data_IF_241684170092
#
_entry.id   IF_241684170092
#
_cell.length_a   1.000
_cell.length_b   1.000
_cell.length_c   1.000
_cell.angle_alpha   90.00
_cell.angle_beta   90.00
_cell.angle_gamma   90.00
#
_symmetry.space_group_name_H-M   'P 1'
#
loop_
_entity.id
_entity.type
_entity.pdbx_description
1 polymer ?
#
# COMPACT_ATOMS: atom_id res chain seq x y z
N UNK A 1 22.36 21.68 -1.66
CA UNK A 1 20.72 21.83 -2.05
C UNK A 1 19.37 20.35 -1.97
N UNK A 2 19.23 20.33 -1.39
CA UNK A 2 18.15 19.03 -0.96
C UNK A 2 17.23 19.08 -2.25
N UNK A 3 16.90 18.23 -3.19
CA UNK A 3 15.53 17.95 -3.77
C UNK A 3 14.54 17.25 -3.16
N UNK A 4 13.54 18.09 -2.84
CA UNK A 4 12.46 17.53 -2.23
C UNK A 4 11.56 17.59 -3.71
N UNK A 5 11.36 15.98 -4.14
CA UNK A 5 11.08 15.24 -4.68
C UNK A 5 9.36 15.45 -4.31
N UNK A 6 8.93 16.67 -4.14
CA UNK A 6 7.24 16.22 -4.58
C UNK A 6 7.10 15.60 -5.73
N UNK A 7 6.86 14.92 -5.52
CA UNK A 7 6.70 13.88 -6.49
C UNK A 7 5.12 13.90 -7.25
N UNK A 8 4.68 15.00 -8.40
CA UNK A 8 3.07 15.48 -8.54
C UNK A 8 3.41 13.86 -9.56
N UNK A 9 1.93 13.26 -9.44
CA UNK A 9 1.85 12.10 -10.14
C UNK A 9 1.91 12.34 -11.51
N UNK A 10 2.97 11.75 -11.98
CA UNK A 10 3.69 11.80 -13.79
C UNK A 10 2.73 10.65 -14.39
N UNK A 11 1.60 11.28 -15.01
CA UNK A 11 1.00 10.74 -16.39
C UNK A 11 1.57 9.79 -16.45
N UNK A 12 1.49 8.43 -16.52
CA UNK A 12 2.50 7.60 -17.53
C UNK A 12 2.40 7.60 -19.27
N UNK A 13 0.81 7.96 -19.64
CA UNK A 13 0.54 8.23 -21.18
C UNK A 13 -1.11 9.39 -20.72
N UNK A 14 -0.89 9.71 -22.00
CA UNK A 14 -2.05 11.18 -21.71
C UNK A 14 -3.64 9.89 -22.12
N UNK A 15 -3.76 8.92 -22.55
CA UNK A 15 -4.52 8.34 -22.96
C UNK A 15 -4.36 6.83 -22.14
N UNK A 16 -5.24 6.33 -21.51
CA UNK A 16 -5.27 4.19 -22.02
C UNK A 16 -4.65 4.31 -23.62
N UNK A 17 -4.21 3.13 -23.33
CA UNK A 17 -4.15 2.29 -25.04
C UNK A 17 -5.26 1.44 -25.40
N UNK A 18 -6.39 2.07 -26.66
CA UNK A 18 -7.06 1.73 -27.41
C UNK A 18 -7.11 1.70 -28.57
N UNK A 19 -7.89 0.76 -29.42
CA UNK A 19 -8.36 0.98 -30.58
C UNK A 19 -7.85 2.32 -31.20
N UNK A 20 -6.75 2.08 -32.45
CA UNK A 20 -6.37 3.69 -33.33
C UNK A 20 -5.44 4.58 -32.62
N UNK A 21 -5.01 4.14 -31.31
CA UNK A 21 -4.09 5.49 -30.38
C UNK A 21 -2.84 4.48 -30.04
N UNK A 22 -2.55 3.42 -30.97
CA UNK A 22 -1.03 2.43 -30.45
C UNK A 22 -0.09 3.76 -30.73
N UNK A 23 0.15 3.82 -31.87
CA UNK A 23 1.32 4.72 -32.88
C UNK A 23 2.10 5.97 -31.60
N UNK A 24 0.35 6.68 -30.81
CA UNK A 24 0.85 7.64 -30.00
C UNK A 24 1.28 7.18 -28.44
N UNK A 25 0.19 6.60 -28.20
CA UNK A 25 0.40 5.65 -27.09
C UNK A 25 2.20 4.73 -26.91
N UNK A 26 2.34 4.18 -27.91
CA UNK A 26 3.80 4.03 -27.89
C UNK A 26 4.95 5.03 -28.04
N UNK A 27 4.70 6.23 -28.67
CA UNK A 27 5.56 7.17 -28.23
C UNK A 27 5.50 7.83 -26.78
N UNK A 28 4.88 7.94 -26.51
CA UNK A 28 4.45 8.27 -24.92
C UNK A 28 5.17 7.82 -24.08
N UNK A 29 4.35 5.95 -24.25
CA UNK A 29 5.27 4.96 -23.35
C UNK A 29 6.99 4.78 -23.18
N UNK A 30 7.13 5.28 -25.00
CA UNK A 30 8.38 4.98 -25.10
C UNK A 30 9.46 5.97 -24.08
N UNK A 31 8.78 7.13 -24.31
CA UNK A 31 9.37 8.35 -23.37
C UNK A 31 9.26 8.28 -22.21
N UNK A 32 8.50 8.13 -21.39
CA UNK A 32 8.11 7.51 -20.12
C UNK A 32 8.87 6.50 -19.61
N UNK A 33 9.42 5.42 -20.28
CA UNK A 33 10.74 4.31 -20.10
C UNK A 33 11.80 5.10 -20.00
N UNK A 34 12.09 5.88 -20.83
CA UNK A 34 12.91 6.39 -21.15
C UNK A 34 13.56 7.48 -19.55
N UNK A 35 12.35 8.46 -19.38
CA UNK A 35 12.47 9.34 -18.46
C UNK A 35 12.86 8.53 -17.18
N UNK A 36 12.37 7.43 -16.71
CA UNK A 36 12.68 6.75 -15.79
C UNK A 36 13.65 5.55 -15.36
N UNK A 37 14.77 5.91 -16.78
CA UNK A 37 15.92 5.04 -16.93
C UNK A 37 15.43 3.14 -16.93
N UNK A 38 14.04 3.17 -17.35
CA UNK A 38 13.58 1.72 -17.64
C UNK A 38 13.82 0.81 -19.09
N UNK A 39 13.94 2.21 -20.21
CA UNK A 39 13.80 1.47 -21.81
C UNK A 39 15.53 0.66 -21.63
N UNK A 40 16.28 0.97 -21.51
CA UNK A 40 17.76 0.32 -21.95
C UNK A 40 17.74 -1.10 -21.31
N UNK A 41 16.95 -1.39 -20.04
CA UNK A 41 16.76 -2.79 -19.51
C UNK A 41 15.81 -3.53 -20.38
N UNK A 42 14.93 -2.94 -20.99
CA UNK A 42 13.97 -3.74 -21.96
C UNK A 42 14.08 -4.57 -23.40
N UNK A 43 15.38 -3.43 -23.94
CA UNK A 43 15.65 -3.33 -25.54
C UNK A 43 17.07 -4.66 -25.59
N UNK A 44 17.84 -4.13 -24.53
CA UNK A 44 19.18 -5.12 -24.93
C UNK A 44 18.95 -6.34 -24.50
N UNK A 45 19.40 -7.29 -25.08
CA UNK A 45 19.25 -8.73 -25.20
C UNK A 45 20.10 -9.18 -24.17
N UNK A 46 19.99 -10.50 -23.41
CA UNK A 46 20.64 -11.02 -22.19
C UNK A 46 22.01 -10.78 -22.09
N UNK A 47 23.13 -11.18 -23.71
CA UNK A 47 24.32 -11.32 -23.81
C UNK A 47 25.02 -9.75 -23.50
N UNK A 48 24.47 -9.12 -23.65
CA UNK A 48 25.54 -7.47 -23.64
C UNK A 48 25.19 -6.95 -21.78
N UNK A 49 24.36 -7.21 -22.04
CA UNK A 49 24.04 -6.73 -20.16
C UNK A 49 24.23 -7.33 -18.84
N UNK A 50 25.50 -8.51 -18.69
CA UNK A 50 25.66 -8.95 -17.82
C UNK A 50 26.81 -8.19 -17.06
N UNK A 51 27.29 -7.25 -17.15
CA UNK A 51 28.19 -6.56 -16.90
C UNK A 51 27.50 -5.02 -16.39
N UNK A 52 26.07 -4.72 -16.46
CA UNK A 52 26.29 -3.27 -16.15
C UNK A 52 24.95 -3.42 -15.07
N UNK A 53 24.36 -4.38 -14.88
CA UNK A 53 23.55 -4.72 -13.74
C UNK A 53 23.59 -6.18 -13.01
N UNK A 54 23.02 -5.89 -11.56
CA UNK A 54 22.73 -7.54 -10.73
C UNK A 54 21.54 -8.28 -11.15
N UNK A 55 21.41 -9.05 -11.00
CA UNK A 55 19.86 -9.87 -11.17
C UNK A 55 19.10 -9.32 -10.76
N UNK A 56 18.86 -9.02 -9.58
CA UNK A 56 18.01 -7.82 -8.05
C UNK A 56 17.61 -6.79 -9.30
N UNK A 57 18.74 -6.02 -9.90
CA UNK A 57 18.32 -4.77 -10.11
C UNK A 57 17.56 -4.79 -11.92
N UNK A 58 17.99 -5.77 -12.57
CA UNK A 58 17.45 -6.09 -13.65
C UNK A 58 15.80 -6.62 -13.77
N UNK A 59 15.60 -7.37 -12.43
CA UNK A 59 14.32 -8.33 -11.81
C UNK A 59 13.56 -6.83 -11.49
N UNK A 60 13.78 -5.62 -10.87
CA UNK A 60 13.24 -4.10 -10.38
C UNK A 60 12.77 -3.49 -11.66
N UNK A 61 13.63 -3.56 -12.53
CA UNK A 61 13.71 -2.99 -13.95
C UNK A 61 12.30 -2.93 -14.60
N UNK A 62 12.45 -4.49 -14.89
CA UNK A 62 11.93 -5.19 -15.51
C UNK A 62 10.42 -5.42 -15.01
N UNK A 63 10.23 -5.01 -13.76
CA UNK A 63 8.98 -5.36 -12.91
C UNK A 63 8.36 -3.33 -13.17
N UNK A 64 9.31 -2.87 -12.92
CA UNK A 64 8.62 -1.60 -12.84
C UNK A 64 8.27 -0.99 -14.39
N UNK A 65 9.16 -1.25 -15.37
CA UNK A 65 9.15 -1.48 -16.96
C UNK A 65 7.45 -1.94 -17.42
N UNK A 66 7.26 -3.20 -16.85
CA UNK A 66 5.81 -4.08 -16.72
C UNK A 66 4.24 -3.32 -15.93
N UNK A 67 4.82 -2.90 -15.16
CA UNK A 67 3.66 -2.37 -14.05
C UNK A 67 3.51 -1.30 -15.04
N UNK A 68 4.47 -0.09 -15.48
CA UNK A 68 3.92 1.12 -16.38
C UNK A 68 3.16 0.88 -17.27
N UNK A 69 3.30 -0.12 -18.10
CA UNK A 69 3.00 -0.88 -19.79
C UNK A 69 1.33 -1.32 -19.22
N UNK A 70 1.06 -2.64 -17.94
CA UNK A 70 0.26 -2.78 -17.85
C UNK A 70 -1.22 -1.85 -17.34
N UNK A 71 -0.55 -0.99 -16.19
CA UNK A 71 -1.49 0.20 -15.68
C UNK A 71 -2.09 1.01 -16.95
N UNK A 72 -1.40 1.45 -18.10
CA UNK A 72 -1.55 2.46 -19.10
C UNK A 72 -2.26 1.42 -20.56
N UNK A 73 -2.33 0.37 -20.39
CA UNK A 73 -2.48 -0.83 -21.78
C UNK A 73 -4.48 -0.83 -21.63
N UNK A 74 -5.05 -0.14 -21.02
CA UNK A 74 -6.25 -0.46 -21.20
C UNK A 74 -6.99 -2.11 -20.79
N UNK A 75 -8.21 -2.25 -19.99
CA UNK A 75 -8.89 -3.65 -20.02
C UNK A 75 -8.49 -4.71 -20.69
N UNK A 76 -9.19 -4.10 -22.20
CA UNK A 76 -8.84 -5.07 -23.46
C UNK A 76 -7.70 -5.81 -23.60
N UNK A 77 -6.53 -5.08 -23.50
CA UNK A 77 -5.24 -5.53 -23.96
C UNK A 77 -4.88 -6.16 -22.53
N UNK A 78 -4.98 -5.81 -21.38
CA UNK A 78 -4.34 -6.60 -20.35
C UNK A 78 -4.78 -7.94 -19.85
N UNK A 79 -6.06 -7.80 -20.73
CA UNK A 79 -6.61 -9.42 -20.35
C UNK A 79 -5.61 -10.61 -21.26
N UNK A 80 -4.75 -10.05 -22.17
CA UNK A 80 -3.65 -10.51 -23.22
C UNK A 80 -2.58 -10.77 -22.57
N UNK A 81 -2.15 -9.40 -22.07
CA UNK A 81 -0.63 -9.41 -20.90
C UNK A 81 -1.00 -10.20 -19.69
N UNK A 82 -1.82 -10.61 -19.31
CA UNK A 82 -2.07 -10.54 -17.33
C UNK A 82 -0.90 -11.77 -16.68
N UNK A 83 -0.39 -12.33 -18.10
CA UNK A 83 0.37 -13.61 -17.01
C UNK A 83 1.95 -13.46 -17.77
N UNK A 84 2.31 -12.37 -18.60
CA UNK A 84 3.49 -11.55 -19.06
C UNK A 84 4.21 -11.40 -17.78
N UNK A 85 5.14 -11.90 -17.94
CA UNK A 85 6.55 -11.73 -16.85
C UNK A 85 7.70 -10.72 -17.30
N UNK A 86 7.55 -10.54 -18.68
CA UNK A 86 8.80 -9.61 -19.03
C UNK A 86 7.79 -8.53 -20.07
N UNK A 87 8.81 -6.96 -19.43
CA UNK A 87 8.05 -5.51 -20.32
C UNK A 87 8.11 -5.84 -21.70
N UNK A 88 9.40 -6.85 -22.03
CA UNK A 88 9.56 -6.76 -23.83
C UNK A 88 8.64 -7.67 -24.00
N UNK A 89 7.99 -8.98 -23.62
CA UNK A 89 7.42 -9.75 -24.23
C UNK A 89 5.97 -9.04 -24.57
N UNK A 90 5.71 -7.83 -23.10
CA UNK A 90 4.61 -7.58 -22.98
C UNK A 90 4.52 -6.51 -24.35
N UNK A 91 5.36 -5.07 -24.61
CA UNK A 91 5.66 -4.65 -25.42
C UNK A 91 5.27 -4.85 -27.23
N UNK A 92 6.02 -6.53 -27.26
CA UNK A 92 6.08 -7.31 -28.57
C UNK A 92 4.74 -7.70 -29.22
N UNK A 93 4.12 -7.92 -27.79
CA UNK A 93 2.66 -8.94 -27.97
C UNK A 93 1.99 -7.21 -28.49
N UNK A 94 1.86 -6.10 -27.33
CA UNK A 94 0.94 -5.19 -28.26
C UNK A 94 1.14 -4.63 -29.34
N UNK A 95 2.48 -4.70 -29.98
CA UNK A 95 2.88 -4.71 -31.40
C UNK A 95 2.44 -5.47 -32.23
N UNK A 96 2.08 -6.59 -31.81
CA UNK A 96 1.46 -7.61 -32.68
C UNK A 96 0.27 -7.27 -32.58
N UNK A 97 -0.54 -7.62 -31.75
CA UNK A 97 -1.85 -6.90 -31.82
C UNK A 97 -2.55 -5.85 -32.11
N UNK A 98 -1.63 -4.56 -32.42
CA UNK A 98 -2.25 -3.64 -33.47
C UNK A 98 -1.72 -3.88 -34.72
N UNK A 99 -0.82 -4.55 -35.17
CA UNK A 99 0.19 -4.73 -36.48
C UNK A 99 -1.31 -5.48 -37.28
N UNK A 100 -2.51 -6.25 -36.92
CA UNK A 100 -2.82 -7.41 -37.46
C UNK A 100 -4.19 -6.86 -37.27
N UNK A 101 -4.83 -5.85 -37.27
CA UNK A 101 -6.53 -4.99 -37.23
C UNK A 101 -6.13 -4.31 -38.45
N UNK A 102 -7.14 -4.21 -39.65
CA UNK A 102 -7.74 -3.50 -40.53
C UNK A 102 -7.88 -1.84 -40.19
N UNK A 103 -8.24 -0.98 -40.46
CA UNK A 103 -8.32 -0.09 -41.08
C UNK A 103 -10.04 -0.01 -40.98
N UNK A 104 -10.95 -0.10 -40.56
CA UNK A 104 -12.27 0.07 -40.50
C UNK A 104 -12.66 1.23 -40.52
N UNK A 105 -12.48 1.91 -41.10
CA UNK A 105 -13.35 3.44 -41.68
C UNK A 105 -15.28 3.00 -40.81
N UNK A 106 -15.10 3.33 -39.31
CA UNK A 106 -16.20 3.19 -38.63
C UNK A 106 -16.89 4.22 -38.10
N UNK A 107 -17.62 5.40 -38.08
CA UNK A 107 -18.36 6.49 -37.94
C UNK A 107 -18.47 6.67 -36.12
N UNK A 108 -17.40 7.08 -35.58
CA UNK A 108 -17.23 7.99 -34.35
C UNK A 108 -18.72 8.05 -33.56
N UNK A 109 -18.73 7.00 -32.64
CA UNK A 109 -19.36 7.12 -30.83
C UNK A 109 -19.10 8.68 -30.40
N UNK A 110 -20.25 9.78 -30.11
CA UNK A 110 -19.61 11.15 -29.09
C UNK A 110 -18.66 10.14 -28.19
N UNK A 111 -17.72 10.39 -27.83
CA UNK A 111 -17.09 10.43 -26.49
C UNK A 111 -17.59 11.37 -25.75
N UNK A 112 -18.76 10.61 -24.67
CA UNK A 112 -19.05 10.90 -22.93
C UNK A 112 -17.25 10.77 -22.49
N UNK A 113 -16.95 11.90 -21.71
CA UNK A 113 -15.65 12.06 -21.28
C UNK A 113 -15.12 10.73 -20.57
N UNK A 114 -14.46 10.40 -20.63
CA UNK A 114 -13.85 9.21 -19.63
C UNK A 114 -13.67 9.82 -18.53
N UNK A 115 -13.89 8.87 -17.35
CA UNK A 115 -13.32 9.51 -16.00
C UNK A 115 -12.07 9.74 -15.64
N UNK A 116 -11.38 11.20 -15.53
CA UNK A 116 -10.33 11.26 -15.44
C UNK A 116 -9.06 10.26 -14.58
N UNK A 117 -9.18 9.23 -14.61
CA UNK A 117 -8.58 7.84 -14.16
C UNK A 117 -7.27 8.96 -13.29
N UNK A 118 -7.48 9.30 -11.76
CA UNK A 118 -6.38 9.49 -11.14
C UNK A 118 -6.02 8.09 -10.87
N UNK A 119 -4.78 7.70 -11.60
CA UNK A 119 -4.56 6.06 -11.10
C UNK A 119 -3.53 6.47 -9.93
N UNK A 120 -3.94 5.59 -9.22
CA UNK A 120 -2.48 5.31 -8.27
C UNK A 120 -1.28 5.03 -8.15
N UNK A 121 0.04 5.90 -8.48
CA UNK A 121 0.90 5.27 -8.43
C UNK A 121 1.47 3.36 -8.46
N UNK A 122 0.46 3.06 -7.84
CA UNK A 122 0.60 1.35 -7.47
C UNK A 122 -0.61 0.52 -8.01
N UNK A 123 -1.96 0.70 -8.03
CA UNK A 123 -2.52 0.12 -8.65
C UNK A 123 -3.87 0.86 -9.28
N UNK A 124 -4.13 0.04 -10.81
CA UNK A 124 -5.52 1.17 -11.46
C UNK A 124 -6.40 1.31 -10.46
N UNK A 125 -7.06 0.53 -9.57
CA UNK A 125 -8.06 0.01 -9.08
C UNK A 125 -7.89 -0.24 -7.28
N UNK A 126 -8.50 0.12 -6.27
CA UNK A 126 -9.08 -0.37 -5.12
C UNK A 126 -8.73 -1.91 -4.93
N UNK A 127 -8.41 -2.76 -4.09
CA UNK A 127 -9.05 -3.62 -4.20
C UNK A 127 -10.72 -4.10 -3.23
N UNK A 128 -11.95 -4.71 -4.13
CA UNK A 128 -12.69 -4.73 -3.94
C UNK A 128 -12.98 -6.63 -4.14
N UNK A 129 -14.58 -6.86 -3.94
CA UNK A 129 -15.01 -8.30 -3.79
C UNK A 129 -14.84 -8.76 -5.38
N UNK A 130 -14.53 -8.03 -6.58
CA UNK A 130 -14.57 -8.78 -7.87
C UNK A 130 -12.89 -8.62 -8.47
N UNK A 131 -12.08 -8.00 -7.97
CA UNK A 131 -11.07 -7.79 -9.21
C UNK A 131 -9.63 -8.04 -8.82
N UNK A 132 -9.60 -8.99 -6.76
CA UNK A 132 -8.39 -9.74 -6.82
C UNK A 132 -7.44 -9.89 -7.83
N UNK A 133 -7.67 -11.01 -8.68
CA UNK A 133 -6.94 -11.25 -9.77
C UNK A 133 -5.85 -9.93 -10.18
N UNK A 134 -7.04 -9.33 -10.38
CA UNK A 134 -6.04 -8.08 -11.67
C UNK A 134 -5.37 -7.12 -10.10
N UNK A 135 -5.76 -6.55 -9.44
CA UNK A 135 -5.43 -6.06 -8.06
C UNK A 135 -4.35 -6.67 -7.79
N UNK A 136 -3.86 -8.05 -7.36
CA UNK A 136 -2.98 -8.92 -7.12
C UNK A 136 -1.44 -9.00 -7.91
N UNK A 137 -2.02 -8.86 -9.36
CA UNK A 137 -0.97 -8.71 -10.19
C UNK A 137 -0.10 -7.41 -10.50
N UNK A 138 -0.95 -6.13 -10.53
CA UNK A 138 -0.45 -4.76 -10.43
C UNK A 138 0.79 -4.36 -9.09
N UNK A 139 -0.28 -5.18 -8.09
CA UNK A 139 0.33 -4.97 -6.49
C UNK A 139 2.06 -6.06 -6.35
N UNK A 140 1.81 -7.25 -6.94
CA UNK A 140 2.77 -7.53 -7.02
C UNK A 140 4.03 -7.24 -7.95
N UNK A 141 3.56 -6.50 -9.10
CA UNK A 141 4.90 -5.65 -9.87
C UNK A 141 5.40 -4.69 -9.15
N UNK A 142 4.56 -3.88 -8.57
CA UNK A 142 4.74 -2.56 -7.63
C UNK A 142 5.97 -3.15 -6.57
N UNK A 143 5.04 -4.24 -5.75
CA UNK A 143 6.66 -4.58 -5.02
C UNK A 143 7.65 -5.32 -5.12
N UNK A 144 7.70 -5.99 -6.21
CA UNK A 144 8.89 -6.40 -6.52
C UNK A 144 9.77 -5.22 -7.30
N UNK A 145 9.26 -4.22 -8.13
CA UNK A 145 9.69 -3.09 -8.28
C UNK A 145 10.28 -2.24 -7.08
N UNK A 146 9.75 -2.03 -6.04
CA UNK A 146 9.97 -1.34 -4.85
C UNK A 146 11.47 -2.05 -4.36
N UNK A 147 11.64 -3.47 -4.49
CA UNK A 147 12.20 -4.61 -3.13
C UNK A 147 11.38 -4.63 -2.10
N UNK A 148 10.45 -4.71 -2.17
CA UNK A 148 9.15 -5.15 -1.22
C UNK A 148 8.86 -6.27 -1.45
N UNK A 149 8.90 -6.73 -2.58
CA UNK A 149 8.28 -8.22 -2.42
C UNK A 149 8.62 -9.81 -1.86
N UNK A 150 9.96 -9.57 -0.88
CA UNK A 150 10.64 -10.80 -0.27
C UNK A 150 9.87 -10.42 1.12
N UNK A 151 9.28 -9.99 1.34
CA UNK A 151 8.39 -9.47 3.10
C UNK A 151 6.82 -9.88 2.94
N UNK A 152 6.18 -10.04 2.36
CA UNK A 152 5.17 -11.00 1.53
C UNK A 152 5.39 -12.51 1.97
N UNK A 153 6.86 -12.88 1.30
CA UNK A 153 6.57 -14.59 1.81
C UNK A 153 8.07 -15.26 2.83
N UNK A 154 8.79 -14.44 3.10
CA UNK A 154 9.48 -14.45 4.31
C UNK A 154 9.46 -14.17 5.12
N UNK A 155 9.40 -14.27 6.73
CA UNK A 155 8.75 -14.01 7.95
C UNK A 155 10.42 -13.71 9.01
N UNK A 156 10.80 -13.65 8.07
CA UNK A 156 12.60 -12.89 8.73
C UNK A 156 13.51 -12.51 8.05
N UNK A 157 14.50 -11.80 8.30
CA UNK A 157 15.69 -11.38 8.28
C UNK A 157 16.35 -12.88 7.20
N UNK A 158 16.79 -13.09 6.07
CA UNK A 158 17.32 -13.35 5.04
C UNK A 158 18.95 -13.01 5.96
N UNK A 159 19.59 -14.22 5.95
CA UNK A 159 21.16 -13.97 6.25
C UNK A 159 21.70 -12.89 5.12
N UNK A 160 21.66 -11.62 6.31
CA UNK A 160 22.50 -10.36 5.73
C UNK A 160 21.35 -8.88 5.45
N UNK A 161 20.18 -9.13 5.92
CA UNK A 161 19.69 -8.10 6.63
C UNK A 161 19.66 -7.32 7.59
N UNK A 162 19.80 -6.59 8.14
CA UNK A 162 19.39 -5.96 9.82
C UNK A 162 17.61 -5.76 9.65
N UNK A 163 17.53 -6.83 10.95
CA UNK A 163 16.02 -6.26 11.84
C UNK A 163 15.60 -4.92 10.90
N UNK A 164 16.22 -3.95 11.39
CA UNK A 164 15.78 -2.19 10.92
C UNK A 164 15.12 -2.30 9.98
N UNK A 165 15.91 -3.11 8.58
CA UNK A 165 16.04 -2.60 7.36
C UNK A 165 14.71 -3.86 6.78
N UNK A 166 14.96 -4.77 7.07
CA UNK A 166 13.58 -5.73 7.05
C UNK A 166 12.12 -5.33 7.52
N UNK A 167 12.58 -4.09 8.44
CA UNK A 167 10.99 -3.83 9.37
C UNK A 167 10.70 -2.36 8.38
N UNK A 168 11.62 -1.91 7.71
CA UNK A 168 11.05 -0.90 7.34
C UNK A 168 10.32 -1.49 5.71
N UNK A 169 10.79 -2.25 5.05
CA UNK A 169 10.78 -3.03 4.13
C UNK A 169 8.84 -3.68 4.19
N UNK A 170 8.86 -4.61 5.28
CA UNK A 170 7.86 -4.49 5.90
C UNK A 170 6.52 -3.86 6.22
N UNK A 171 7.20 -2.44 6.47
CA UNK A 171 6.04 -1.33 7.03
C UNK A 171 5.61 -1.04 5.46
N UNK A 172 6.27 -0.37 4.59
CA UNK A 172 6.35 -0.35 2.85
C UNK A 172 5.59 -1.23 2.19
N UNK A 173 6.01 -2.26 2.37
CA UNK A 173 4.64 -3.33 1.81
C UNK A 173 3.68 -3.30 2.59
N UNK A 174 3.05 -3.51 3.90
CA UNK A 174 2.29 -3.30 4.50
C UNK A 174 1.03 -1.83 4.08
N UNK A 175 2.00 -0.66 3.93
CA UNK A 175 1.14 -0.04 3.42
C UNK A 175 0.89 0.22 2.17
N UNK A 176 1.45 0.16 0.91
CA UNK A 176 0.83 -0.82 -0.23
C UNK A 176 -0.20 -0.90 -0.42
N UNK A 177 0.05 -2.42 0.43
CA UNK A 177 -1.81 -3.49 0.33
C UNK A 177 -2.45 -2.25 1.04
N UNK A 178 -2.60 -1.53 2.37
CA UNK A 178 -3.16 -0.97 3.01
C UNK A 178 -4.26 0.42 2.17
N UNK A 179 -3.26 0.51 1.47
CA UNK A 179 -3.67 2.06 0.71
C UNK A 179 -4.28 1.99 -0.60
N UNK A 180 -3.81 0.46 -1.19
CA UNK A 180 -4.74 -0.08 -2.17
C UNK A 180 -5.94 -0.75 -2.07
N UNK A 181 -6.09 -0.91 -0.61
CA UNK A 181 -7.49 -2.27 -0.71
C UNK A 181 -8.50 -1.19 -0.22
N UNK A 182 -9.69 -1.36 -0.66
CA UNK A 182 -10.87 -0.65 -0.14
C UNK A 182 -11.32 -1.02 1.31
N UNK A 183 -12.17 -0.06 1.46
CA UNK A 183 -12.24 0.35 2.92
C UNK A 183 -13.15 -0.94 3.65
N UNK A 184 -13.79 -2.19 2.89
CA UNK A 184 -14.19 -3.37 3.49
C UNK A 184 -12.94 -4.57 3.67
N UNK A 185 -12.18 -4.41 2.82
CA UNK A 185 -10.67 -5.36 2.96
C UNK A 185 -9.78 -4.61 3.51
N UNK A 186 -9.73 -3.16 3.41
CA UNK A 186 -9.06 -2.53 4.62
C UNK A 186 -9.71 -3.19 6.32
N UNK A 187 -10.80 -3.24 6.40
CA UNK A 187 -11.42 -3.38 7.79
C UNK A 187 -10.82 -5.17 8.25
N UNK A 188 -10.78 -5.71 7.44
CA UNK A 188 -10.31 -7.05 7.30
C UNK A 188 -8.95 -7.25 8.03
N UNK A 189 -7.92 -6.53 7.09
CA UNK A 189 -6.10 -6.80 7.94
C UNK A 189 -6.14 -5.09 8.73
N UNK A 190 -6.98 -4.43 9.09
CA UNK A 190 -6.55 -3.28 9.81
C UNK A 190 -5.71 -3.65 11.31
N UNK A 191 -5.58 -5.07 11.75
CA UNK A 191 -4.93 -5.71 12.56
C UNK A 191 -3.72 -6.32 12.48
N UNK A 192 -3.91 -6.61 11.01
CA UNK A 192 -2.13 -6.91 10.96
C UNK A 192 -1.04 -5.74 10.97
N UNK A 193 -0.31 -6.91 11.34
CA UNK A 193 1.62 -6.38 11.89
C UNK A 193 2.11 -6.87 10.28
N UNK A 194 2.16 -6.95 9.56
CA UNK A 194 2.79 -7.62 8.86
C UNK A 194 2.14 -7.38 7.11
N UNK A 195 3.18 -7.68 5.84
CA UNK A 195 2.65 -7.45 4.65
C UNK A 195 2.11 -9.33 4.23
N UNK A 196 3.03 -9.78 4.83
CA UNK A 196 2.98 -10.75 4.17
C UNK A 196 1.40 -11.38 4.90
N UNK A 197 1.01 -11.15 6.66
CA UNK A 197 -0.44 -11.78 6.94
C UNK A 197 -1.10 -10.88 6.38
N UNK A 198 -0.98 -9.87 5.97
CA UNK A 198 -2.14 -8.70 5.09
C UNK A 198 -2.13 -9.44 3.43
N UNK A 199 -1.00 -9.85 2.84
CA UNK A 199 -1.85 -10.48 1.60
C UNK A 199 -2.00 -11.61 1.59
N UNK A 200 -1.98 -12.77 2.55
CA UNK A 200 -2.42 -13.95 2.66
C UNK A 200 -3.95 -13.49 2.85
N UNK A 201 -4.26 -13.03 3.54
CA UNK A 201 -5.55 -12.98 4.15
C UNK A 201 -6.24 -12.53 3.08
N UNK A 202 -6.04 -11.36 2.74
CA UNK A 202 -7.08 -10.84 1.34
C UNK A 202 -6.99 -11.84 0.10
N UNK A 203 -6.00 -12.60 0.15
CA UNK A 203 -6.27 -13.74 -0.87
C UNK A 203 -7.24 -15.24 -0.52
N UNK A 204 -7.16 -15.51 1.03
CA UNK A 204 -8.24 -16.32 1.42
C UNK A 204 -9.59 -15.95 1.47
N UNK A 205 -9.55 -14.58 2.01
CA UNK A 205 -11.19 -14.09 1.70
C UNK A 205 -11.50 -14.42 0.13
N UNK A 206 -10.65 -13.94 -0.64
CA UNK A 206 -11.10 -13.85 -2.08
C UNK A 206 -11.62 -15.40 -2.24
N UNK A 207 -11.37 -16.61 -2.01
CA UNK A 207 -11.13 -17.44 -2.51
C UNK A 207 -12.10 -18.43 -1.71
N UNK A 208 -12.20 -17.46 -0.77
CA UNK A 208 -13.96 -18.04 0.32
C UNK A 208 -15.34 -17.12 -0.70
N UNK A 209 -15.02 -16.17 -0.58
CA UNK A 209 -15.66 -15.17 -1.51
C UNK A 209 -16.23 -15.88 -2.63
N UNK A 210 -15.23 -16.36 -3.96
CA UNK A 210 -15.39 -16.81 -4.95
C UNK A 210 -16.51 -17.97 -4.35
N UNK A 211 -15.91 -18.91 -3.70
CA UNK A 211 -16.63 -20.23 -3.50
C UNK A 211 -17.90 -20.24 -3.06
N UNK A 212 -18.43 -19.26 -2.33
CA UNK A 212 -20.05 -18.49 -1.47
C UNK A 212 -20.91 -18.23 -2.72
N UNK A 213 -20.41 -18.11 -3.59
CA UNK A 213 -20.96 -17.21 -4.60
C UNK A 213 -21.32 -18.76 -5.86
N UNK A 214 -20.51 -19.54 -5.76
CA UNK A 214 -20.80 -20.91 -6.18
C UNK A 214 -21.66 -21.59 -5.71
N UNK A 215 -22.16 -21.34 -4.57
CA UNK A 215 -22.73 -22.71 -3.38
C UNK A 215 -24.31 -21.98 -3.80
N UNK A 216 -24.11 -20.28 -3.82
CA UNK A 216 -25.90 -20.03 -3.92
C UNK A 216 -26.18 -19.25 -5.10
N UNK A 217 -26.04 -20.57 -6.07
CA UNK A 217 -27.00 -20.60 -7.59
C UNK A 217 -28.11 -20.64 -7.53
N UNK A 218 -29.34 -20.38 -7.16
CA UNK A 218 -30.73 -20.21 -6.90
C UNK A 218 -30.56 -19.30 -6.68
N UNK A 219 -31.89 -18.11 -7.08
CA UNK A 219 -32.47 -16.53 -6.25
C UNK A 219 -31.76 -15.89 -5.70
N UNK A 220 -31.42 -14.39 -6.18
CA UNK A 220 -32.23 -13.22 -6.91
C UNK A 220 -31.56 -12.03 -7.57
N UNK A 221 -31.89 -12.03 -8.45
CA UNK A 221 -31.56 -10.79 -8.88
C UNK A 221 -32.22 -9.37 -8.03
N UNK A 222 -31.57 -8.51 -8.28
CA UNK A 222 -31.92 -7.58 -7.95
C UNK A 222 -30.92 -6.86 -6.89
N UNK A 223 -29.87 -5.72 -6.89
CA UNK A 223 -29.70 -4.46 -6.21
C UNK A 223 -28.48 -4.07 -6.91
N UNK A 224 -29.00 -3.20 -7.74
CA UNK A 224 -27.71 -1.94 -8.65
C UNK A 224 -28.21 -0.90 -8.51
N UNK A 225 -28.26 -0.17 -7.93
CA UNK A 225 -28.70 1.36 -8.01
C UNK A 225 -28.25 2.22 -6.48
N UNK A 226 -27.02 2.30 -5.84
CA UNK A 226 -26.77 2.86 -5.32
C UNK A 226 -24.98 3.33 -4.99
N UNK A 227 -24.38 2.90 -5.70
CA UNK A 227 -23.21 2.61 -5.57
C UNK A 227 -22.70 3.64 -6.80
N UNK A 228 -23.22 4.54 -7.26
CA UNK A 228 -22.91 5.74 -8.37
C UNK A 228 -22.72 7.09 -7.45
N UNK A 229 -23.01 7.14 -6.29
CA UNK A 229 -22.95 8.79 -5.35
C UNK A 229 -21.33 8.61 -4.80
N UNK A 230 -21.30 7.25 -4.04
CA UNK A 230 -19.94 7.46 -3.47
C UNK A 230 -18.78 7.77 -4.32
N UNK A 231 -18.27 7.50 -5.51
CA UNK A 231 -17.42 7.53 -6.81
C UNK A 231 -16.56 9.02 -6.74
N UNK A 232 -17.66 10.17 -6.03
CA UNK A 232 -16.62 11.40 -6.39
C UNK A 232 -16.08 11.84 -5.50
N UNK A 233 -15.93 11.42 -4.60
CA UNK A 233 -14.97 11.46 -2.94
C UNK A 233 -13.55 10.82 -3.34
N UNK A 234 -13.47 10.18 -4.06
CA UNK A 234 -12.08 8.90 -4.15
C UNK A 234 -11.09 9.69 -4.93
N UNK A 235 -10.68 10.93 -5.29
CA UNK A 235 -9.81 11.84 -5.94
C UNK A 235 -8.67 12.30 -4.85
N UNK A 236 -7.85 11.88 -4.51
CA UNK A 236 -6.92 12.06 -3.64
C UNK A 236 -6.38 11.08 -2.89
N UNK A 237 -6.08 9.91 -3.51
CA UNK A 237 -4.92 9.00 -3.38
C UNK A 237 -3.55 10.20 -3.29
N UNK A 238 -3.06 10.70 -1.78
CA UNK A 238 -1.48 10.54 -2.06
C UNK A 238 -1.24 9.50 -1.62
N UNK A 239 0.31 9.31 -1.71
CA UNK A 239 1.17 8.03 -1.35
C UNK A 239 1.29 7.32 -0.20
N UNK A 240 0.48 8.73 0.68
CA UNK A 240 0.57 9.01 2.34
C UNK A 240 -0.16 8.06 2.75
N UNK A 241 -1.58 8.33 2.61
CA UNK A 241 -2.95 7.69 2.78
C UNK A 241 -4.24 7.73 2.06
N UNK A 242 -5.04 7.05 2.29
CA UNK A 242 -6.08 6.84 1.14
C UNK A 242 -6.96 7.61 0.98
N UNK A 243 -7.03 8.58 2.36
CA UNK A 243 -8.13 9.79 2.18
C UNK A 243 -7.57 10.69 3.80
N UNK A 244 -7.28 11.81 3.66
CA UNK A 244 -7.34 12.89 4.24
C UNK A 244 -7.42 12.64 6.19
N UNK A 245 -6.99 13.13 6.67
CA UNK A 245 -7.93 12.83 7.78
C UNK A 245 -8.74 13.67 8.35
N UNK A 246 -10.24 13.23 8.71
CA UNK A 246 -11.16 13.94 8.91
C UNK A 246 -11.87 13.54 10.62
N UNK A 247 -13.29 13.47 11.16
CA UNK A 247 -13.56 13.44 12.10
C UNK A 247 -13.53 12.39 12.45
N UNK A 248 -14.08 10.99 11.28
CA UNK A 248 -14.54 9.96 11.56
C UNK A 248 -13.53 8.89 11.01
N UNK A 249 -12.38 9.21 10.52
CA UNK A 249 -11.45 7.78 9.99
C UNK A 249 -10.23 8.21 10.70
N UNK A 250 -9.80 8.13 11.88
CA UNK A 250 -9.24 8.47 12.60
C UNK A 250 -7.98 6.98 12.68
N UNK A 251 -8.96 6.17 12.71
CA UNK A 251 -8.38 4.86 13.13
C UNK A 251 -7.75 4.42 11.60
N UNK A 252 -8.47 4.30 10.06
CA UNK A 252 -8.03 4.16 9.14
C UNK A 252 -6.79 4.69 8.77
N UNK A 253 -6.60 6.16 9.09
CA UNK A 253 -5.57 7.04 9.03
C UNK A 253 -4.28 7.09 9.80
N UNK A 254 -4.17 6.67 11.02
CA UNK A 254 -3.33 6.24 11.77
C UNK A 254 -2.56 5.10 11.86
N UNK A 255 -3.11 4.25 11.28
CA UNK A 255 -2.49 2.61 10.62
C UNK A 255 -1.71 2.90 9.39
N UNK A 256 -2.62 3.78 8.88
CA UNK A 256 -2.02 4.11 7.48
C UNK A 256 -0.48 4.53 7.75
N UNK A 257 -0.80 6.12 8.43
CA UNK A 257 -0.07 7.25 8.65
C UNK A 257 1.34 5.84 9.49
N UNK A 258 1.40 5.44 10.60
CA UNK A 258 2.35 4.35 11.18
C UNK A 258 2.77 3.99 10.60
N UNK A 259 2.57 2.78 9.24
CA UNK A 259 3.13 2.26 8.73
C UNK A 259 3.90 2.86 7.50
N UNK A 260 3.18 4.04 6.95
CA UNK A 260 4.30 5.03 6.32
C UNK A 260 5.16 5.65 7.19
N UNK A 261 5.35 6.21 8.26
CA UNK A 261 5.85 6.59 8.91
C UNK A 261 7.05 5.62 9.56
N UNK A 262 6.68 4.75 9.45
CA UNK A 262 7.99 3.13 10.19
C UNK A 262 8.64 3.00 8.66
N UNK A 263 8.17 2.71 7.43
CA UNK A 263 8.34 2.83 6.37
C UNK A 263 10.12 3.90 5.94
N UNK A 264 9.48 5.09 5.96
CA UNK A 264 10.49 6.37 6.19
C UNK A 264 11.37 6.35 7.09
N UNK A 265 11.83 5.35 7.93
CA UNK A 265 12.01 5.55 9.41
C UNK A 265 11.99 6.95 10.19
N UNK A 266 11.03 7.29 10.46
CA UNK A 266 10.37 8.69 10.52
C UNK A 266 9.80 8.42 12.30
N UNK A 267 9.14 7.18 12.64
CA UNK A 267 8.21 6.55 13.77
C UNK A 267 8.84 7.28 14.99
N UNK A 268 10.29 7.36 15.25
CA UNK A 268 10.81 7.06 16.43
C UNK A 268 10.54 8.45 17.05
N UNK A 269 10.55 10.04 15.98
CA UNK A 269 9.81 10.90 16.06
C UNK A 269 8.77 11.60 16.40
N UNK A 270 7.96 10.34 16.55
CA UNK A 270 6.51 10.84 17.07
C UNK A 270 6.31 9.50 18.29
N UNK A 271 7.23 9.22 18.71
CA UNK A 271 7.25 8.28 19.91
C UNK A 271 8.64 9.43 21.20
N UNK A 272 9.11 9.55 20.50
CA UNK A 272 10.41 10.44 21.69
C UNK A 272 10.22 12.19 21.37
N UNK A 273 10.46 12.75 22.41
CA UNK A 273 10.67 14.21 22.19
C UNK A 273 12.22 14.63 22.64
N UNK A 274 13.10 13.72 22.11
CA UNK A 274 14.12 14.34 21.88
C UNK A 274 15.16 13.25 21.47
N UNK A 275 16.31 13.46 20.63
CA UNK A 275 17.13 12.73 19.55
C UNK A 275 17.67 11.63 20.70
N UNK A 276 17.42 9.97 20.60
CA UNK A 276 18.29 9.13 21.21
C UNK A 276 19.58 9.33 20.72
N UNK A 277 20.14 8.79 22.22
CA UNK A 277 21.66 9.05 22.51
C UNK A 277 23.05 9.09 21.23
N UNK A 278 22.34 7.99 20.25
CA UNK A 278 23.06 7.47 19.16
C UNK A 278 22.81 8.33 18.22
N UNK A 279 21.68 9.32 18.27
CA UNK A 279 21.29 9.92 16.65
C UNK A 279 21.89 11.12 16.67
N UNK A 280 22.55 11.92 15.71
CA UNK A 280 22.88 13.36 15.59
C UNK A 280 21.43 14.00 15.51
N UNK A 281 22.33 15.44 16.44
CA UNK A 281 21.06 16.09 16.44
C UNK A 281 20.21 16.60 15.13
N UNK A 282 21.36 17.06 14.21
CA UNK A 282 20.51 17.92 13.10
C UNK A 282 20.09 16.39 12.54
N UNK A 283 20.47 14.87 12.40
CA UNK A 283 19.66 14.27 11.73
C UNK A 283 18.31 13.96 12.24
N UNK A 284 18.47 14.02 13.97
CA UNK A 284 16.85 13.72 14.07
C UNK A 284 15.88 14.98 13.90
N UNK A 285 16.41 16.71 14.03
CA UNK A 285 15.74 17.94 13.35
C UNK A 285 14.96 17.57 12.17
N UNK A 286 15.57 16.61 11.12
CA UNK A 286 15.14 16.85 9.80
C UNK A 286 14.25 15.39 9.79
N UNK A 287 14.24 14.57 10.82
CA UNK A 287 13.42 13.21 10.96
C UNK A 287 12.13 13.84 11.53
N UNK A 288 12.12 14.57 12.77
CA UNK A 288 11.15 15.39 12.85
C UNK A 288 10.44 16.51 12.85
N UNK A 289 11.06 16.71 11.60
CA UNK A 289 10.18 17.93 10.66
C UNK A 289 9.88 17.13 9.20
N UNK A 290 10.13 16.36 9.02
CA UNK A 290 9.92 15.53 7.84
C UNK A 290 8.20 14.98 8.76
N UNK A 291 8.32 14.27 9.73
CA UNK A 291 7.42 12.94 10.28
C UNK A 291 6.33 14.09 10.88
N UNK A 292 6.52 15.38 10.98
CA UNK A 292 5.47 16.57 11.57
C UNK A 292 5.00 16.53 9.89
N UNK A 293 5.59 17.52 8.57
CA UNK A 293 5.60 17.63 7.34
C UNK A 293 4.18 16.72 7.03
N UNK A 294 4.47 15.11 7.08
CA UNK A 294 3.75 14.14 6.59
C UNK A 294 2.50 14.12 6.85
N UNK A 295 2.81 14.16 8.29
CA UNK A 295 1.29 14.32 9.48
C UNK A 295 0.12 15.32 8.64
N UNK A 296 1.00 17.24 8.83
CA UNK A 296 0.38 18.21 8.17
C UNK A 296 -0.39 18.01 7.02
N UNK A 297 0.42 17.34 5.55
CA UNK A 297 -0.52 17.20 4.68
C UNK A 297 -0.90 16.05 4.63
N UNK A 298 -1.07 15.17 5.56
CA UNK A 298 -2.20 14.20 5.78
C UNK A 298 -3.11 14.71 6.27
N UNK A 299 -3.95 16.03 6.22
CA UNK A 299 -4.65 16.62 7.41
C UNK A 299 -5.53 17.02 6.48
N UNK A 300 -7.03 16.72 6.78
CA UNK A 300 -8.37 18.07 6.26
C UNK A 300 -7.79 19.46 6.83
N UNK A 301 -8.11 20.48 6.29
CA UNK A 301 -7.80 21.94 6.63
C UNK A 301 -8.31 21.66 7.94
N UNK A 302 -9.15 21.20 8.57
CA UNK A 302 -9.86 21.36 9.58
C UNK A 302 -9.28 20.97 10.76
N UNK A 303 -8.63 19.67 10.36
CA UNK A 303 -8.18 19.00 11.46
C UNK A 303 -6.43 19.31 11.37
N UNK A 304 -5.88 20.04 9.80
CA UNK A 304 -4.91 21.24 10.01
C UNK A 304 -4.72 21.90 11.30
N UNK A 305 -5.95 23.09 10.85
CA UNK A 305 -6.09 24.08 11.89
C UNK A 305 -6.10 23.21 13.16
N UNK A 306 -6.48 22.06 14.10
CA UNK A 306 -6.13 21.77 15.46
C UNK A 306 -4.53 21.92 15.70
N UNK A 307 -3.88 21.29 14.84
CA UNK A 307 -2.59 20.89 14.66
C UNK A 307 -1.69 22.18 14.80
N UNK A 308 -1.91 23.36 13.74
CA UNK A 308 -0.96 24.44 13.51
C UNK A 308 0.16 24.82 14.28
N UNK A 309 -0.05 24.62 15.64
CA UNK A 309 0.71 25.49 16.30
C UNK A 309 1.63 24.31 17.57
N UNK A 310 1.27 22.99 16.60
CA UNK A 310 2.40 22.07 16.75
C UNK A 310 4.05 22.15 16.60
N UNK A 311 5.27 22.02 17.23
CA UNK A 311 6.20 22.06 16.81
C UNK A 311 7.38 20.94 16.53
N UNK A 312 6.64 19.89 16.73
CA UNK A 312 6.71 18.30 16.45
C UNK A 312 5.99 17.75 16.35
N UNK A 313 6.20 16.20 15.82
CA UNK A 313 5.48 15.31 15.13
C UNK A 313 4.88 14.55 16.41
N UNK A 314 5.54 14.26 17.38
CA UNK A 314 4.89 13.70 18.36
C UNK A 314 3.82 14.72 19.48
N UNK A 315 4.08 15.71 19.42
CA UNK A 315 3.12 17.06 20.20
C UNK A 315 2.00 17.01 19.00
N UNK A 316 2.33 16.83 17.61
CA UNK A 316 0.78 16.82 16.27
C UNK A 316 0.01 15.00 16.68
N UNK A 317 1.10 14.40 16.29
CA UNK A 317 0.42 13.32 16.73
C UNK A 317 -0.35 12.97 18.05
N UNK A 318 -0.13 13.55 18.96
CA UNK A 318 -0.82 13.27 20.73
C UNK A 318 -2.07 14.07 20.51
N UNK A 319 -1.71 14.96 19.95
CA UNK A 319 -3.48 16.30 20.00
C UNK A 319 -4.25 15.48 19.28
N UNK A 320 -3.95 15.02 17.51
CA UNK A 320 -4.80 14.61 17.07
C UNK A 320 -5.63 12.92 18.03
N UNK A 321 -4.69 12.31 18.39
CA UNK A 321 -4.98 11.03 19.33
C UNK A 321 -5.79 11.12 20.66
N UNK A 322 -5.57 12.29 21.16
CA UNK A 322 -6.34 12.73 22.06
C UNK A 322 -7.77 13.31 21.69
N UNK A 323 -7.77 13.99 20.90
CA UNK A 323 -9.15 14.89 20.52
C UNK A 323 -9.95 13.53 19.80
N UNK A 324 -9.53 12.86 19.12
CA UNK A 324 -10.42 11.38 18.24
C UNK A 324 -10.85 11.06 20.10
N UNK A 325 -10.11 10.55 20.64
CA UNK A 325 -10.64 9.93 22.08
C UNK A 325 -12.04 10.36 22.65
N UNK A 326 -11.72 12.13 22.78
CA UNK A 326 -12.68 13.37 23.02
C UNK A 326 -13.89 13.19 22.40
N UNK A 327 -13.69 12.90 21.18
CA UNK A 327 -15.29 12.96 20.32
C UNK A 327 -15.54 11.35 19.95
N UNK A 328 -15.05 10.05 20.43
CA UNK A 328 -15.45 8.93 20.60
C UNK A 328 -15.03 8.31 21.84
N UNK A 329 -15.57 8.75 22.69
CA UNK A 329 -15.37 8.33 23.92
C UNK A 329 -15.71 6.36 24.08
N UNK A 330 -16.32 5.93 22.87
CA UNK A 330 -17.24 4.66 23.15
C UNK A 330 -16.06 3.94 22.35
N UNK A 331 -15.00 3.77 21.41
CA UNK A 331 -14.05 3.13 20.74
C UNK A 331 -12.93 3.32 21.61
N UNK A 332 -12.79 3.50 22.53
CA UNK A 332 -11.84 3.40 23.48
C UNK A 332 -10.51 3.66 23.30
N UNK A 333 -9.49 3.54 24.10
CA UNK A 333 -7.98 4.06 23.91
C UNK A 333 -7.79 3.31 22.14
N UNK A 334 -7.09 3.62 21.04
CA UNK A 334 -7.20 2.90 19.97
C UNK A 334 -5.76 1.84 20.29
N UNK A 335 -6.69 0.21 20.38
CA UNK A 335 -5.85 -0.39 20.64
C UNK A 335 -3.98 -0.41 19.45
N UNK A 336 -3.54 0.37 19.89
CA UNK A 336 -2.10 0.26 19.89
C UNK A 336 -1.06 -1.27 19.89
N UNK A 337 -1.59 -2.36 19.59
CA UNK A 337 -1.45 -3.52 19.59
C UNK A 337 0.41 -3.86 19.65
N UNK A 338 0.99 -3.04 18.72
CA UNK A 338 2.61 -3.11 18.54
C UNK A 338 2.60 -2.03 19.48
N UNK A 339 2.21 -1.09 20.48
CA UNK A 339 2.80 -0.61 21.20
C UNK A 339 3.14 -1.96 22.63
N UNK A 340 2.14 -2.82 23.22
CA UNK A 340 1.90 -3.72 23.75
C UNK A 340 2.89 -5.17 23.62
N UNK A 341 3.13 -5.19 22.39
CA UNK A 341 4.54 -6.12 21.22
C UNK A 341 5.87 -5.89 21.69
N UNK A 342 5.57 -3.89 21.59
CA UNK A 342 7.17 -3.52 21.53
C UNK A 342 7.62 -3.55 23.33
N UNK A 343 6.67 -2.88 23.82
CA UNK A 343 6.92 -2.87 25.29
C UNK A 343 7.41 -4.61 25.45
N UNK A 344 6.75 -5.74 25.31
CA UNK A 344 7.41 -6.86 25.79
C UNK A 344 8.38 -7.88 25.32
N UNK A 345 8.84 -7.63 23.75
CA UNK A 345 9.68 -7.87 23.33
C UNK A 345 9.45 -8.81 22.54
N UNK A 346 8.16 -9.46 22.41
CA UNK A 346 7.84 -10.94 21.71
C UNK A 346 7.67 -10.95 20.23
N UNK A 347 8.25 -11.95 19.47
CA UNK A 347 7.85 -12.33 18.21
C UNK A 347 6.60 -12.27 17.69
N UNK A 348 6.41 -11.63 16.42
CA UNK A 348 5.26 -11.72 15.85
C UNK A 348 3.88 -12.48 15.88
N UNK A 349 4.65 -13.86 16.12
CA UNK A 349 3.70 -14.99 16.04
C UNK A 349 3.33 -15.85 17.54
N UNK A 350 2.48 -15.57 17.91
CA UNK A 350 1.45 -17.29 18.65
C UNK A 350 0.15 -16.90 18.47
N UNK A 351 -0.58 -16.83 17.45
CA UNK A 351 -2.12 -17.04 17.99
C UNK A 351 -2.59 -17.98 16.33
N UNK A 352 -3.11 -18.80 16.66
CA UNK A 352 -3.48 -19.97 16.14
C UNK A 352 -4.90 -19.83 17.48
N UNK A 353 -6.19 -19.80 16.59
CA UNK A 353 -7.06 -19.42 17.48
C UNK A 353 -7.89 -19.75 19.07
N UNK A 354 -6.96 -20.53 19.47
CA UNK A 354 -7.26 -20.87 21.14
C UNK A 354 -6.54 -20.21 21.77
N UNK A 355 -5.87 -19.58 21.95
CA UNK A 355 -5.54 -18.57 23.18
C UNK A 355 -5.77 -16.94 23.28
N UNK A 356 -6.54 -16.32 22.56
CA UNK A 356 -7.23 -15.51 22.30
C UNK A 356 -8.23 -15.30 23.98
N UNK A 357 -8.80 -16.66 24.13
CA UNK A 357 -9.77 -16.83 24.74
C UNK A 357 -9.02 -16.54 26.59
N UNK A 358 -8.00 -17.53 26.59
CA UNK A 358 -7.33 -17.52 27.90
C UNK A 358 -6.56 -15.92 28.24
N UNK A 359 -6.52 -15.20 27.58
CA UNK A 359 -5.93 -13.93 28.07
C UNK A 359 -6.74 -12.71 28.25
N UNK A 360 -7.76 -12.90 27.50
CA UNK A 360 -9.21 -12.00 28.31
C UNK A 360 -10.20 -12.31 29.09
N UNK A 361 -9.75 -13.82 29.79
CA UNK A 361 -10.45 -13.92 30.76
C UNK A 361 -10.03 -13.58 31.82
N UNK A 362 -8.71 -14.11 32.16
CA UNK A 362 -7.77 -14.14 33.09
C UNK A 362 -7.50 -13.09 34.32
N UNK A 363 -8.64 -12.05 33.86
CA UNK A 363 -8.54 -10.79 34.47
C UNK A 363 -9.60 -10.10 35.51
N UNK A 364 -10.87 -11.25 35.70
CA UNK A 364 -11.87 -11.45 36.31
C UNK A 364 -12.15 -12.28 37.51
N UNK A 365 -10.53 -12.86 37.99
CA UNK A 365 -11.08 -13.61 39.01
C UNK A 365 -9.73 -12.74 40.31
N UNK A 366 -10.09 -11.87 40.99
CA UNK A 366 -9.11 -12.05 41.91
C UNK A 366 -9.98 -12.24 43.54
N UNK A 367 -9.18 -13.08 43.97
CA UNK A 367 -10.34 -13.97 45.62
C UNK A 367 -9.31 -15.16 45.90
N UNK A 368 -8.52 -14.83 46.67
CA UNK A 368 -7.83 -15.79 47.97
C UNK A 368 -6.87 -16.79 47.50
N UNK A 369 -5.62 -15.98 47.89
CA UNK A 369 -5.02 -17.04 49.00
C UNK A 369 -4.00 -16.41 49.59
N UNK A 370 -3.96 -16.60 51.03
CA UNK A 370 -2.58 -15.82 52.06
C UNK A 370 -1.39 -16.15 51.91
N UNK A 371 -0.61 -15.08 52.49
CA UNK A 371 0.40 -15.39 53.19
C UNK A 371 1.25 -16.68 53.34
N UNK A 372 2.30 -17.22 52.75
CA UNK A 372 3.32 -17.14 53.82
C UNK A 372 4.70 -17.73 53.07
N UNK A 373 6.17 -17.69 53.98
CA UNK A 373 7.25 -18.37 53.19
C UNK A 373 7.81 -19.37 53.73
N UNK A 374 8.52 -20.34 53.14
CA UNK A 374 9.52 -21.10 53.33
C UNK A 374 10.67 -21.84 52.40
N UNK A 375 11.60 -21.61 53.41
CA UNK A 375 12.87 -21.00 52.83
C UNK A 375 13.42 -22.75 53.38
N UNK A 376 14.69 -23.44 52.64
CA UNK A 376 15.25 -24.24 52.69
C UNK A 376 14.76 -25.51 51.84
N UNK A 377 15.80 -26.13 51.08
CA UNK A 377 17.41 -26.44 51.31
C UNK A 377 18.00 -26.52 49.90
#
# INVERSE_FOLDING_TARGET
>A
MAMTNTSTATLIVPQLLKRGNYKSWSIFMEDHLISQELWDGIIVPFSADQQLFSESERRKRNAAALNAIKISCGPESFVRLKYTRSAKDALDMLAEMHKTEPETDESTPKASNPPLWVASTIVPELLDRGNYERWSIFMKNYLVSQDLWVVTHHLSTSVGVSKKEWRKKNAAALHAIQISCGAEKFNQIKKMCGAIEAWYELKRTNIEEEKSKTDNSEHHEEEEEEEETRKINSASMTILVPELLASDNYQRWSICMKSYLVSQDLWDAVLYSWAPAEVDTKEWIKKDAAALHAIQISCTLKKFGEIRKNTSAKTAWSTLKQKHIEMHPEDGPPRDFIDLLEEHGLPPFILSHHWVFAVCFGFYYNGFFCYSPLRCT
#
